data_IF_323683469690
#
_entry.id   IF_323683469690
#
_cell.length_a   1.000
_cell.length_b   1.000
_cell.length_c   1.000
_cell.angle_alpha   90.00
_cell.angle_beta   90.00
_cell.angle_gamma   90.00
#
_symmetry.space_group_name_H-M   'P 1'
#
loop_
_entity.id
_entity.type
_entity.pdbx_description
1 polymer ?
#
# COMPACT_ATOMS: atom_id res chain seq x y z
N UNK A 1 -2.41 -16.23 -14.66
CA UNK A 1 -3.41 -16.12 -13.16
C UNK A 1 -4.74 -15.67 -12.96
N UNK A 2 -5.45 -16.05 -11.97
CA UNK A 2 -6.75 -15.72 -11.70
C UNK A 2 -6.84 -14.27 -11.48
N UNK A 3 -7.84 -13.48 -12.04
CA UNK A 3 -8.43 -11.86 -11.82
C UNK A 3 -8.20 -11.51 -10.13
N UNK A 4 -8.40 -12.90 -9.31
CA UNK A 4 -8.06 -12.51 -7.76
C UNK A 4 -6.85 -12.81 -7.22
N UNK A 5 -5.88 -13.42 -7.65
CA UNK A 5 -4.26 -13.76 -7.30
C UNK A 5 -3.44 -12.56 -7.79
N UNK A 6 -4.15 -12.04 -8.97
CA UNK A 6 -3.02 -10.56 -9.52
C UNK A 6 -3.51 -9.69 -8.71
N UNK A 7 -4.81 -9.65 -8.24
CA UNK A 7 -5.58 -8.31 -7.21
C UNK A 7 -4.75 -8.60 -5.95
N UNK A 8 -4.82 -9.87 -5.26
CA UNK A 8 -4.09 -9.67 -4.36
C UNK A 8 -2.80 -9.36 -3.97
N UNK A 9 -1.89 -9.86 -5.07
CA UNK A 9 -0.42 -9.84 -5.31
C UNK A 9 -0.33 -8.43 -5.45
N UNK A 10 -0.89 -8.13 -6.16
CA UNK A 10 -0.90 -6.16 -6.73
C UNK A 10 -1.17 -5.09 -5.32
N UNK A 11 -2.23 -5.33 -4.52
CA UNK A 11 -2.43 -4.85 -3.50
C UNK A 11 -1.61 -5.27 -2.16
N UNK A 12 -1.08 -6.32 -2.07
CA UNK A 12 0.31 -6.47 -1.47
C UNK A 12 1.45 -5.90 -1.38
N UNK A 13 2.02 -5.87 -3.33
CA UNK A 13 3.01 -4.67 -3.32
C UNK A 13 3.27 -3.22 -2.85
N UNK A 14 1.62 -2.95 -3.72
CA UNK A 14 1.15 -1.62 -3.05
C UNK A 14 1.60 -0.84 -1.75
N UNK A 15 1.07 -2.38 -0.77
CA UNK A 15 1.44 -1.81 0.14
C UNK A 15 2.83 -1.64 1.07
N UNK A 16 3.33 -3.03 0.55
CA UNK A 16 4.77 -3.03 0.87
C UNK A 16 5.68 -1.44 0.69
N UNK A 17 5.31 -0.86 -1.00
CA UNK A 17 5.93 -0.06 -1.35
C UNK A 17 5.38 1.63 -0.28
N UNK A 18 3.94 1.87 -0.54
CA UNK A 18 3.55 2.66 -0.13
C UNK A 18 4.32 3.03 2.14
N UNK A 19 4.18 1.61 1.85
CA UNK A 19 4.64 1.78 3.72
C UNK A 19 5.96 1.48 4.06
N UNK A 20 7.10 1.21 2.71
CA UNK A 20 8.52 1.34 2.72
C UNK A 20 9.17 2.33 2.34
N UNK A 21 8.25 3.78 1.59
CA UNK A 21 8.35 5.22 1.49
C UNK A 21 8.23 5.64 2.56
N UNK A 22 7.31 5.22 3.01
CA UNK A 22 6.57 5.87 4.54
C UNK A 22 7.91 5.87 5.61
N UNK A 23 8.35 4.46 5.65
CA UNK A 23 9.37 4.69 6.73
C UNK A 23 10.84 4.88 6.23
N UNK A 24 11.21 5.17 4.94
CA UNK A 24 12.43 5.39 4.11
C UNK A 24 12.26 6.97 4.76
N UNK A 25 11.09 8.01 4.77
CA UNK A 25 10.85 9.45 4.23
C UNK A 25 11.28 9.37 5.94
N UNK A 26 10.55 8.77 6.91
CA UNK A 26 10.73 8.98 8.83
C UNK A 26 12.46 8.41 8.93
N UNK A 27 12.85 7.36 8.64
CA UNK A 27 14.38 7.04 8.83
C UNK A 27 15.40 8.04 8.13
N UNK A 28 15.06 8.75 6.96
CA UNK A 28 15.88 10.06 6.48
C UNK A 28 15.35 11.43 5.87
N UNK A 29 15.16 12.12 7.47
CA UNK A 29 13.90 13.18 6.99
C UNK A 29 14.73 14.16 6.40
N UNK A 30 16.28 14.18 6.28
CA UNK A 30 16.95 15.49 5.36
C UNK A 30 16.67 15.01 4.24
N UNK A 31 17.02 13.96 3.83
CA UNK A 31 17.16 13.26 2.42
C UNK A 31 15.50 13.71 1.74
N UNK A 32 14.34 13.20 2.90
CA UNK A 32 12.97 13.53 1.90
C UNK A 32 13.05 14.89 1.94
N UNK A 33 12.90 15.50 2.90
CA UNK A 33 13.16 17.42 2.49
C UNK A 33 14.10 17.94 1.56
N UNK A 34 15.04 17.43 1.74
CA UNK A 34 15.97 17.82 0.31
C UNK A 34 15.41 17.67 -1.27
N UNK A 35 13.99 15.96 -1.38
CA UNK A 35 13.87 15.87 -2.36
C UNK A 35 12.34 16.37 -2.43
N UNK A 36 11.69 17.19 -1.30
CA UNK A 36 10.31 17.91 -1.58
C UNK A 36 9.42 16.54 -1.12
N UNK A 37 10.07 15.41 -0.92
CA UNK A 37 8.94 14.25 -0.77
C UNK A 37 8.47 14.20 0.31
N UNK A 38 8.95 14.91 1.63
CA UNK A 38 8.11 14.97 2.54
C UNK A 38 6.65 14.37 3.58
N UNK A 39 6.18 15.06 2.25
CA UNK A 39 4.44 15.31 2.66
C UNK A 39 3.90 14.44 1.64
N UNK A 40 4.38 13.82 0.60
CA UNK A 40 4.37 12.38 -0.06
C UNK A 40 4.70 11.39 0.67
N UNK A 41 6.00 11.58 1.26
CA UNK A 41 5.73 10.15 2.25
C UNK A 41 4.75 9.96 3.53
N UNK A 42 4.16 11.10 3.96
CA UNK A 42 2.87 11.01 5.10
C UNK A 42 1.76 10.24 4.19
N UNK A 43 1.69 11.20 2.94
CA UNK A 43 0.35 10.19 2.19
C UNK A 43 0.10 8.98 2.03
N UNK A 44 2.13 8.10 1.69
CA UNK A 44 1.89 6.95 1.24
C UNK A 44 1.91 6.23 2.59
N UNK A 45 2.17 6.48 3.43
CA UNK A 45 2.08 6.04 4.75
C UNK A 45 -0.09 5.92 5.62
N UNK A 46 -0.84 6.68 4.81
CA UNK A 46 -1.75 6.72 5.00
C UNK A 46 -2.53 6.15 3.80
N UNK A 47 -2.22 6.01 2.44
CA UNK A 47 -2.39 5.12 1.54
C UNK A 47 -2.34 3.95 1.80
N UNK A 48 -0.97 3.26 2.35
CA UNK A 48 -0.86 1.94 2.57
C UNK A 48 -1.70 1.62 3.63
N UNK A 49 -2.18 2.34 5.05
CA UNK A 49 -3.38 1.99 6.07
C UNK A 49 -4.73 1.71 5.07
N UNK A 50 -4.83 2.27 4.03
CA UNK A 50 -6.38 2.08 3.53
C UNK A 50 -5.97 1.57 2.79
N UNK A 51 -4.89 1.19 1.68
CA UNK A 51 -4.83 -0.32 0.85
C UNK A 51 -5.08 -1.44 1.62
N UNK A 52 -4.34 -1.31 2.89
CA UNK A 52 -4.28 -2.67 3.84
C UNK A 52 -6.22 -2.52 4.31
N UNK A 53 -6.47 -1.68 4.61
CA UNK A 53 -8.25 -1.91 5.25
C UNK A 53 -8.72 -2.52 4.34
N UNK A 54 -9.00 -1.97 2.63
CA UNK A 54 -9.07 -2.81 2.08
C UNK A 54 -8.69 -4.34 1.07
N UNK A 55 -8.09 -4.23 1.55
CA UNK A 55 -7.19 -6.21 1.13
C UNK A 55 -7.45 -6.89 2.09
N UNK A 56 -7.89 -6.38 3.38
CA UNK A 56 -8.58 -7.71 4.12
C UNK A 56 -10.30 -6.94 3.96
N UNK A 57 -10.43 -6.13 3.85
CA UNK A 57 -12.10 -6.53 3.50
C UNK A 57 -12.01 -7.18 1.75
N UNK A 58 -11.55 -6.92 0.79
CA UNK A 58 -11.37 -7.77 -0.25
C UNK A 58 -11.15 -9.50 -0.25
N UNK A 59 -10.38 -9.79 0.84
CA UNK A 59 -10.38 -11.26 1.19
C UNK A 59 -11.34 -11.92 1.63
N UNK A 60 -11.72 -11.24 2.83
CA UNK A 60 -12.66 -11.68 3.91
C UNK A 60 -14.11 -11.19 3.00
N UNK A 61 -14.52 -10.26 2.19
CA UNK A 61 -15.94 -10.52 1.67
C UNK A 61 -15.78 -10.21 0.37
N UNK A 62 -15.27 -9.90 -0.07
CA UNK A 62 -15.19 -9.59 -1.84
C UNK A 62 -14.89 -11.53 -2.76
N UNK A 63 -13.74 -11.47 -1.90
CA UNK A 63 -13.21 -12.69 -2.73
C UNK A 63 -13.58 -13.90 -2.89
N UNK A 64 -14.81 -14.35 -1.84
CA UNK A 64 -15.90 -15.11 -1.30
C UNK A 64 -16.80 -14.61 -2.48
N UNK A 65 -17.04 -13.84 -3.26
CA UNK A 65 -18.18 -13.68 -4.28
C UNK A 65 -17.78 -13.49 -5.65
N UNK A 66 -16.23 -13.61 -6.00
CA UNK A 66 -16.15 -13.66 -7.39
C UNK A 66 -15.82 -15.33 -7.11
N UNK A 67 -16.72 -15.48 -7.97
CA UNK A 67 -17.07 -17.28 -8.41
C UNK A 67 -16.43 -17.61 -9.71
N UNK A 68 -15.13 -17.97 -9.85
CA UNK A 68 -14.48 -18.93 -11.36
C UNK A 68 -15.80 -19.18 -11.83
#
# INVERSE_FOLDING_TARGET
MSLKHFHMVFIFFAILCDLGFFVWTRLLPEKAAQLGVEELGMLAGWLSLALTGYGVWYVVKKSRRIII
#
